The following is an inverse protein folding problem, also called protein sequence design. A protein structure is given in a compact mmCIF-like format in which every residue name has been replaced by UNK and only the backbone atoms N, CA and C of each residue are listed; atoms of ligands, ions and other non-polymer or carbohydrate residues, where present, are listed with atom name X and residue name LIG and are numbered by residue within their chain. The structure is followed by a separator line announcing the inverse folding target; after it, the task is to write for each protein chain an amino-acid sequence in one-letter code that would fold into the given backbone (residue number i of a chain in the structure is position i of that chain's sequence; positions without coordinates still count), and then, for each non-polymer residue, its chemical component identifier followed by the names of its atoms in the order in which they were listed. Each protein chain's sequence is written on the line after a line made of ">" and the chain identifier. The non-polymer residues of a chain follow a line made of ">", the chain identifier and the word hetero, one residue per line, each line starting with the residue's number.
data_IF_337265078103
#
_entry.id   IF_337265078103
#
_cell.length_a   1.000
_cell.length_b   1.000
_cell.length_c   1.000
_cell.angle_alpha   90.00
_cell.angle_beta   90.00
_cell.angle_gamma   90.00
#
_symmetry.space_group_name_H-M   'P 1'
#
loop_
_entity.id
_entity.type
_entity.pdbx_description
1 polymer ?
#
# COMPACT_ATOMS: atom_id res chain seq x y z
N UNK A 1 76.52 -25.52 -1.91
CA UNK A 1 74.91 -25.04 -1.97
C UNK A 1 75.00 -24.82 -3.49
N UNK A 2 74.57 -24.86 -4.86
CA UNK A 2 74.56 -25.12 -6.12
C UNK A 2 74.43 -23.59 -6.61
N UNK A 3 75.33 -22.74 -7.30
CA UNK A 3 75.16 -21.22 -7.92
C UNK A 3 73.85 -21.55 -8.65
N UNK A 4 73.38 -22.61 -9.51
CA UNK A 4 71.79 -22.41 -10.04
C UNK A 4 70.42 -22.15 -8.92
N UNK A 5 70.36 -22.93 -7.74
CA UNK A 5 69.45 -22.65 -7.00
C UNK A 5 69.66 -21.46 -6.38
N UNK A 6 70.59 -20.62 -6.34
CA UNK A 6 70.62 -19.26 -5.99
C UNK A 6 70.01 -18.18 -6.92
N UNK A 7 70.31 -18.63 -8.23
CA UNK A 7 70.07 -17.99 -9.51
C UNK A 7 68.32 -18.27 -9.40
N UNK A 8 67.68 -19.23 -9.00
CA UNK A 8 66.31 -19.75 -9.44
C UNK A 8 65.34 -18.95 -8.29
N UNK A 9 65.72 -18.74 -7.20
CA UNK A 9 65.70 -18.19 -6.11
C UNK A 9 65.13 -16.96 -5.90
N UNK A 10 66.73 -16.04 -6.27
CA UNK A 10 66.61 -14.79 -6.94
C UNK A 10 65.57 -14.50 -7.91
N UNK A 11 65.18 -15.13 -8.71
CA UNK A 11 64.16 -15.29 -9.86
C UNK A 11 62.74 -14.94 -9.63
N UNK A 12 62.95 -15.76 -8.79
CA UNK A 12 61.39 -16.42 -7.68
C UNK A 12 60.85 -14.92 -7.14
N UNK A 13 61.64 -14.48 -5.75
CA UNK A 13 61.82 -13.14 -4.90
C UNK A 13 61.46 -11.68 -5.98
N UNK A 14 62.10 -11.77 -7.38
CA UNK A 14 62.06 -10.78 -8.21
C UNK A 14 60.43 -10.47 -9.10
N UNK A 15 60.67 -11.80 -9.29
CA UNK A 15 58.94 -11.71 -9.43
C UNK A 15 57.56 -11.77 -8.91
N UNK A 16 57.77 -11.75 -7.31
CA UNK A 16 57.02 -11.45 -6.68
C UNK A 16 57.31 -10.34 -6.01
N UNK A 17 57.98 -9.35 -6.51
CA UNK A 17 58.33 -7.96 -6.06
C UNK A 17 57.60 -6.91 -6.90
N UNK A 18 57.23 -7.68 -8.47
CA UNK A 18 56.50 -6.93 -9.11
C UNK A 18 54.83 -7.01 -9.44
N UNK A 19 54.34 -8.29 -8.13
CA UNK A 19 52.86 -8.36 -8.24
C UNK A 19 52.41 -7.30 -7.44
N UNK A 20 52.97 -6.52 -6.74
CA UNK A 20 52.04 -5.40 -5.69
C UNK A 20 52.63 -4.59 -5.87
N UNK A 21 52.06 -3.95 -7.07
CA UNK A 21 52.09 -2.49 -8.30
C UNK A 21 50.61 -2.42 -7.83
N UNK A 22 49.85 -2.14 -6.20
CA UNK A 22 48.65 -1.85 -6.17
C UNK A 22 48.59 -0.45 -6.89
N UNK A 23 47.12 -0.64 -8.37
CA UNK A 23 46.98 0.06 -8.64
C UNK A 23 45.96 0.92 -7.55
N UNK A 24 46.63 2.45 -7.29
CA UNK A 24 45.89 3.23 -6.23
C UNK A 24 44.55 3.67 -7.21
N UNK A 25 43.65 3.41 -6.61
CA UNK A 25 42.26 3.69 -7.21
C UNK A 25 42.12 5.18 -7.39
N UNK A 26 41.52 5.74 -8.35
CA UNK A 26 41.55 6.92 -8.52
C UNK A 26 40.55 7.96 -7.28
N UNK A 27 40.94 9.20 -6.76
CA UNK A 27 39.91 9.75 -5.78
C UNK A 27 39.24 10.73 -6.16
N UNK A 28 37.74 11.29 -6.01
CA UNK A 28 37.69 12.14 -6.42
C UNK A 28 37.08 13.24 -5.05
N UNK A 29 37.49 13.98 -4.69
CA UNK A 29 37.26 15.17 -3.70
C UNK A 29 36.89 16.71 -3.64
N UNK A 30 36.48 17.26 -2.93
CA UNK A 30 36.17 18.86 -3.08
C UNK A 30 34.97 19.06 -1.90
N UNK A 31 34.50 20.33 -2.18
CA UNK A 31 33.75 20.95 -1.90
C UNK A 31 32.39 21.49 -1.80
N UNK A 32 31.19 20.62 -1.20
CA UNK A 32 29.86 21.08 -1.28
C UNK A 32 29.50 22.65 -0.87
N UNK A 33 29.40 23.46 -1.62
CA UNK A 33 28.59 24.44 -0.76
C UNK A 33 26.85 25.16 -1.71
N UNK A 34 26.67 26.03 -0.87
CA UNK A 34 25.65 26.57 -1.41
C UNK A 34 26.18 28.27 -2.33
N UNK A 35 24.93 28.56 -3.48
CA UNK A 35 25.27 29.80 -3.77
C UNK A 35 25.69 31.00 -3.11
N UNK A 36 25.34 31.23 -1.74
CA UNK A 36 25.99 32.10 -0.79
C UNK A 36 27.43 31.78 -0.18
N UNK A 37 28.07 30.35 -1.03
CA UNK A 37 29.11 30.04 -0.65
C UNK A 37 29.44 29.07 0.93
N UNK A 38 28.15 29.10 1.50
CA UNK A 38 28.13 28.36 2.81
C UNK A 38 28.14 26.97 2.53
N UNK A 39 28.67 26.54 3.60
CA UNK A 39 28.82 25.05 3.44
C UNK A 39 27.94 23.97 3.63
N UNK A 40 27.73 23.05 2.78
CA UNK A 40 26.76 21.92 3.08
C UNK A 40 27.33 20.81 3.67
N UNK A 41 26.76 20.59 4.95
CA UNK A 41 27.47 18.97 5.76
C UNK A 41 26.44 18.08 5.58
N UNK A 42 26.97 17.21 5.61
CA UNK A 42 26.39 15.45 5.47
C UNK A 42 25.49 15.33 4.09
N UNK A 43 25.94 16.52 2.92
CA UNK A 43 25.30 16.13 1.96
C UNK A 43 25.90 14.62 1.32
N UNK A 44 25.22 13.86 0.67
CA UNK A 44 25.43 12.16 -0.06
C UNK A 44 25.81 12.56 -1.11
N UNK A 45 26.78 11.55 -1.35
CA UNK A 45 28.03 12.38 -2.79
C UNK A 45 28.09 10.54 -3.37
N UNK A 46 27.58 9.83 -4.39
CA UNK A 46 27.47 8.99 -4.86
C UNK A 46 27.50 8.69 -6.30
N UNK A 47 27.94 7.61 -6.88
CA UNK A 47 27.89 7.22 -8.27
C UNK A 47 27.20 6.58 -8.51
N UNK A 48 26.24 7.05 -9.70
CA UNK A 48 24.82 6.66 -10.04
C UNK A 48 24.67 5.04 -10.58
N UNK A 49 24.23 4.16 -9.76
CA UNK A 49 24.08 2.66 -10.62
C UNK A 49 25.11 2.15 -9.97
N UNK A 50 26.01 2.69 -9.13
CA UNK A 50 27.07 1.62 -7.69
C UNK A 50 26.76 1.83 -6.75
N UNK A 51 27.89 1.08 -6.16
CA UNK A 51 27.96 1.49 -4.30
C UNK A 51 29.11 2.13 -4.09
N UNK A 52 29.30 3.19 -4.79
CA UNK A 52 30.33 4.00 -4.59
C UNK A 52 29.76 5.13 -3.83
N UNK A 53 30.15 5.53 -2.71
CA UNK A 53 29.33 6.95 -2.52
C UNK A 53 29.99 7.16 -0.89
N UNK A 54 29.45 8.71 -0.38
CA UNK A 54 30.11 8.83 0.49
C UNK A 54 29.33 10.10 1.03
N UNK A 55 29.62 11.13 2.32
CA UNK A 55 29.22 12.04 3.22
C UNK A 55 29.67 12.90 2.99
N UNK A 56 29.54 13.90 2.98
CA UNK A 56 30.32 15.26 3.33
C UNK A 56 30.54 15.75 5.12
N UNK A 57 31.91 16.14 5.45
CA UNK A 57 31.86 16.47 6.39
C UNK A 57 31.12 17.79 7.25
N UNK A 58 31.22 18.16 8.60
CA UNK A 58 31.35 19.21 8.51
C UNK A 58 31.44 20.79 7.66
N UNK A 59 32.57 20.57 7.66
CA UNK A 59 32.84 21.90 6.33
C UNK A 59 32.51 21.58 5.37
N UNK A 60 31.69 20.40 4.44
CA UNK A 60 31.30 20.14 3.51
C UNK A 60 32.31 19.91 2.31
N UNK A 61 33.38 19.05 3.20
CA UNK A 61 33.92 18.60 2.01
C UNK A 61 33.85 16.89 2.18
N UNK A 62 33.92 16.34 1.01
CA UNK A 62 34.01 15.00 0.43
C UNK A 62 35.43 14.29 -0.30
N UNK A 63 34.89 13.03 0.06
CA UNK A 63 36.31 12.22 -0.64
C UNK A 63 35.66 10.84 -1.27
N UNK A 64 35.52 10.56 -1.96
CA UNK A 64 35.22 9.22 -2.90
C UNK A 64 36.24 8.74 -3.55
N UNK A 65 36.55 7.43 -3.34
CA UNK A 65 37.64 6.50 -4.04
C UNK A 65 36.35 5.45 -5.20
N UNK A 66 36.72 5.75 -6.09
CA UNK A 66 36.42 4.34 -6.81
C UNK A 66 37.06 4.31 -8.30
N UNK A 67 36.94 3.09 -9.24
CA UNK A 67 37.63 2.56 -9.80
C UNK A 67 37.72 3.37 -11.18
N UNK A 68 38.84 3.61 -12.40
CA UNK A 68 38.90 4.24 -13.41
C UNK A 68 37.03 3.58 -13.84
N UNK A 69 36.82 4.87 -14.76
CA UNK A 69 35.75 5.10 -15.42
C UNK A 69 35.01 6.48 -15.71
N UNK A 70 34.02 6.26 -16.31
CA UNK A 70 32.93 6.84 -16.76
C UNK A 70 31.71 7.03 -15.66
N UNK A 71 30.94 7.68 -15.31
CA UNK A 71 30.49 8.27 -14.02
C UNK A 71 29.12 9.22 -14.04
N UNK A 72 28.15 8.97 -13.65
CA UNK A 72 27.43 10.42 -13.48
C UNK A 72 27.50 10.28 -11.78
N UNK A 73 28.01 11.43 -11.39
CA UNK A 73 28.04 11.92 -10.18
C UNK A 73 27.05 12.28 -9.48
N UNK A 74 26.10 11.85 -8.50
CA UNK A 74 25.06 12.48 -7.99
C UNK A 74 25.20 12.76 -6.05
N UNK A 75 24.81 14.03 -6.44
CA UNK A 75 24.70 14.79 -5.12
C UNK A 75 23.43 15.77 -4.82
N UNK A 76 23.06 15.02 -3.08
CA UNK A 76 22.17 15.40 -2.44
C UNK A 76 22.17 15.63 -1.49
N UNK A 77 21.32 16.67 -0.61
CA UNK A 77 21.30 16.91 0.54
C UNK A 77 19.72 17.55 0.91
N UNK A 78 19.55 17.18 2.08
CA UNK A 78 18.28 17.98 2.11
C UNK A 78 17.93 19.61 2.63
N UNK A 79 17.08 20.04 1.44
CA UNK A 79 16.92 21.23 1.54
C UNK A 79 17.63 21.76 0.19
N UNK A 80 17.99 20.98 -0.84
CA UNK A 80 18.72 21.76 -2.17
C UNK A 80 18.16 20.57 -3.13
N UNK A 81 18.50 21.41 -3.93
CA UNK A 81 18.27 20.28 -5.65
C UNK A 81 19.31 19.30 -5.89
N UNK A 82 18.82 18.43 -6.12
CA UNK A 82 19.52 16.96 -6.20
C UNK A 82 20.71 17.74 -7.52
N UNK A 83 21.82 17.47 -7.53
CA UNK A 83 22.64 17.32 -9.11
C UNK A 83 23.30 16.44 -9.29
N UNK A 84 22.91 16.42 -11.10
CA UNK A 84 23.24 14.97 -11.25
C UNK A 84 24.50 15.85 -12.13
N UNK A 85 26.10 15.25 -12.83
CA UNK A 85 27.28 15.76 -13.46
C UNK A 85 27.75 14.27 -14.03
N UNK A 86 27.93 13.80 -15.22
CA UNK A 86 29.01 13.01 -15.68
C UNK A 86 29.88 13.94 -15.42
N UNK A 87 30.90 13.15 -15.18
CA UNK A 87 32.18 12.90 -14.88
C UNK A 87 32.93 11.56 -15.29
N UNK A 88 34.17 11.50 -15.27
CA UNK A 88 35.48 10.54 -16.09
C UNK A 88 36.42 10.78 -14.80
N UNK A 89 36.32 9.55 -14.17
CA UNK A 89 38.05 9.11 -13.29
C UNK A 89 38.69 8.66 -13.57
N UNK A 90 39.52 9.37 -13.47
CA UNK A 90 41.25 9.00 -14.39
C UNK A 90 42.02 9.26 -13.65
N UNK A 91 43.28 9.02 -13.64
CA UNK A 91 44.41 9.21 -12.75
C UNK A 91 44.21 9.11 -11.25
N UNK A 92 45.47 9.28 -10.75
CA UNK A 92 45.21 9.50 -9.03
C UNK A 92 44.58 10.33 -8.09
N UNK A 93 44.17 11.74 -8.27
CA UNK A 93 43.26 12.62 -7.76
C UNK A 93 42.83 13.64 -8.48
N UNK A 94 40.99 14.06 -8.37
CA UNK A 94 40.39 14.57 -9.38
C UNK A 94 39.94 16.00 -7.83
N UNK A 95 40.14 16.97 -8.36
CA UNK A 95 39.13 17.61 -7.01
C UNK A 95 38.13 18.60 -8.18
N UNK A 96 36.50 18.25 -7.48
CA UNK A 96 35.63 19.18 -7.81
C UNK A 96 34.76 19.74 -7.14
N UNK A 97 34.08 20.68 -7.05
CA UNK A 97 33.39 21.32 -6.26
C UNK A 97 32.09 21.44 -6.21
N UNK A 98 31.05 21.24 -5.94
CA UNK A 98 29.49 21.69 -6.46
C UNK A 98 28.84 22.40 -5.43
N UNK A 99 28.16 22.90 -6.70
CA UNK A 99 27.50 24.26 -5.58
C UNK A 99 25.64 23.68 -5.80
N UNK A 100 24.81 23.93 -4.93
CA UNK A 100 23.99 23.70 -4.48
C UNK A 100 22.84 24.52 -4.50
N UNK A 101 21.70 24.60 -5.28
CA UNK A 101 20.86 25.39 -5.42
C UNK A 101 20.01 25.35 -4.30
N UNK A 102 19.36 26.34 -3.83
CA UNK A 102 18.28 25.90 -2.85
C UNK A 102 17.18 25.47 -3.56
N UNK A 103 16.79 24.38 -2.87
CA UNK A 103 15.67 23.84 -3.23
C UNK A 103 14.61 24.82 -2.84
N UNK A 104 14.06 25.45 -3.72
CA UNK A 104 12.11 26.21 -3.73
C UNK A 104 11.46 25.30 -3.47
N UNK A 105 11.78 24.18 -2.71
CA UNK A 105 10.69 23.19 -2.96
C UNK A 105 10.21 24.41 -1.85
N UNK A 106 8.45 24.79 -2.19
CA UNK A 106 7.47 24.43 -2.14
C UNK A 106 7.63 23.01 -1.48
N UNK A 107 7.13 22.67 -0.58
CA UNK A 107 6.58 21.31 0.11
C UNK A 107 5.75 20.72 -0.73
N UNK A 108 6.06 20.45 -2.40
CA UNK A 108 5.62 19.29 -2.71
C UNK A 108 6.22 18.44 -1.59
N UNK A 109 5.78 17.76 -0.68
CA UNK A 109 5.02 16.81 0.56
C UNK A 109 6.32 16.10 -0.48
N UNK A 110 7.39 15.48 0.05
CA UNK A 110 8.28 14.38 -0.49
C UNK A 110 6.66 13.19 -0.13
N UNK A 111 6.29 13.23 -1.32
CA UNK A 111 4.96 12.14 -0.59
C UNK A 111 6.40 11.11 -1.21
N UNK A 112 7.05 10.87 -0.01
CA UNK A 112 7.33 9.22 0.07
C UNK A 112 6.02 9.07 -0.16
N UNK A 113 5.49 8.02 -1.32
CA UNK A 113 4.03 7.32 -1.28
C UNK A 113 4.26 6.31 0.32
N UNK A 114 3.90 6.60 1.51
CA UNK A 114 3.56 6.44 2.61
C UNK A 114 2.22 6.59 1.86
N UNK A 115 2.02 4.75 1.82
CA UNK A 115 0.83 3.95 1.75
C UNK A 115 -0.52 5.12 2.60
N UNK A 116 -1.47 5.33 1.68
CA UNK A 116 -2.59 6.11 2.28
C UNK A 116 -2.57 5.99 3.52
N UNK A 117 -2.76 4.50 4.11
CA UNK A 117 -2.62 4.25 5.17
C UNK A 117 -1.81 4.70 6.09
N UNK A 118 -0.22 5.17 5.53
CA UNK A 118 0.77 5.84 6.42
C UNK A 118 0.01 7.25 7.26
N UNK A 119 -0.31 7.77 6.36
CA UNK A 119 -0.90 9.40 6.15
C UNK A 119 -1.78 9.06 7.55
N UNK A 120 -3.09 8.29 6.94
CA UNK A 120 -3.81 8.08 8.10
C UNK A 120 -3.50 7.63 9.39
N UNK A 121 -2.77 7.06 9.96
CA UNK A 121 -2.21 6.47 10.92
C UNK A 121 -1.54 7.32 11.67
N UNK A 122 -1.23 8.77 10.61
CA UNK A 122 -0.14 9.53 11.45
C UNK A 122 -1.24 11.17 11.17
N UNK A 123 -2.27 11.08 10.99
CA UNK A 123 -2.76 11.79 11.11
C UNK A 123 -3.20 12.73 12.95
N UNK A 124 -4.04 13.95 12.72
CA UNK A 124 -4.64 14.19 14.08
C UNK A 124 -5.79 13.52 14.74
N UNK A 125 -6.29 12.81 14.18
CA UNK A 125 -7.57 12.25 13.97
C UNK A 125 -7.16 10.27 14.60
N UNK A 126 -8.31 9.95 15.53
CA UNK A 126 -8.24 8.90 16.10
C UNK A 126 -8.66 7.70 15.17
N UNK A 127 -7.89 7.64 14.27
CA UNK A 127 -7.75 6.85 12.81
C UNK A 127 -6.86 5.82 12.51
N UNK A 128 -7.58 4.36 12.28
CA UNK A 128 -6.83 3.14 11.28
C UNK A 128 -7.21 3.36 10.30
N UNK A 129 -5.82 3.00 9.27
CA UNK A 129 -5.95 2.47 8.19
C UNK A 129 -5.44 1.57 8.12
N UNK A 130 -6.24 0.57 7.05
CA UNK A 130 -6.07 -1.12 7.03
C UNK A 130 -5.43 -1.16 5.19
N UNK A 131 -4.04 -1.38 4.92
CA UNK A 131 -4.06 -1.87 3.48
C UNK A 131 -4.65 -2.83 3.09
N UNK A 132 -5.15 -3.11 1.63
CA UNK A 132 -5.26 -4.35 1.73
C UNK A 132 -4.37 -5.04 0.66
N UNK A 133 -3.75 -4.59 0.29
CA UNK A 133 -2.66 -4.96 -1.12
C UNK A 133 -2.10 -6.95 -0.51
N UNK A 134 -1.98 -7.20 1.05
CA UNK A 134 -1.60 -8.10 1.54
C UNK A 134 -2.59 -9.14 1.24
N UNK A 135 -3.82 -8.76 1.19
CA UNK A 135 -5.27 -9.36 1.30
C UNK A 135 -6.08 -9.52 -0.04
N UNK A 136 -5.52 -8.97 -1.20
CA UNK A 136 -5.66 -9.27 -2.49
C UNK A 136 -5.63 -10.62 -2.89
N UNK A 137 -5.99 -10.92 -3.78
CA UNK A 137 -6.24 -11.74 -4.54
C UNK A 137 -6.86 -13.38 -3.51
N UNK A 138 -7.57 -13.14 -2.30
CA UNK A 138 -8.01 -13.92 -1.43
C UNK A 138 -9.46 -14.19 -1.17
N UNK A 139 -10.11 -14.94 -0.73
CA UNK A 139 -11.53 -14.99 -1.05
C UNK A 139 -12.21 -14.28 0.36
N UNK A 140 -11.69 -13.64 0.39
CA UNK A 140 -11.94 -12.51 1.82
C UNK A 140 -13.12 -10.96 1.23
N UNK A 141 -13.53 -11.15 2.26
CA UNK A 141 -14.89 -9.86 1.82
C UNK A 141 -14.08 -8.09 2.90
N UNK A 142 -14.29 -7.35 2.48
CA UNK A 142 -14.11 -6.36 3.75
C UNK A 142 -14.63 -6.75 4.72
N UNK A 143 -15.75 -7.03 4.84
CA UNK A 143 -15.68 -7.38 7.12
C UNK A 143 -14.73 -8.40 7.66
N UNK A 144 -14.01 -9.16 6.64
CA UNK A 144 -13.32 -9.69 7.47
C UNK A 144 -11.80 -9.28 7.89
N UNK A 145 -11.74 -8.04 6.79
CA UNK A 145 -10.25 -6.93 6.99
C UNK A 145 -10.55 -6.01 7.96
N UNK A 146 -11.55 -5.71 8.22
CA UNK A 146 -12.03 -4.86 9.25
C UNK A 146 -12.13 -5.27 10.91
N UNK A 147 -12.15 -6.74 10.44
CA UNK A 147 -12.56 -7.67 11.79
C UNK A 147 -11.27 -7.63 12.69
N UNK A 148 -9.93 -7.51 12.32
CA UNK A 148 -8.68 -6.92 12.64
C UNK A 148 -8.60 -5.86 13.36
N UNK A 149 -9.53 -4.69 13.20
CA UNK A 149 -9.16 -3.35 13.52
C UNK A 149 -9.61 -2.87 14.79
N UNK A 150 -8.71 -2.79 16.04
CA UNK A 150 -8.93 -2.61 17.36
C UNK A 150 -10.28 -1.85 17.58
N UNK A 151 -11.61 -1.34 18.62
CA UNK A 151 -12.66 -1.14 19.09
C UNK A 151 -13.97 -1.48 17.84
N UNK A 152 -13.30 -2.09 16.46
CA UNK A 152 -14.26 -2.74 15.84
C UNK A 152 -14.81 -4.00 16.18
N UNK A 153 -16.17 -4.44 16.17
CA UNK A 153 -16.64 -5.73 16.45
C UNK A 153 -17.89 -5.71 15.38
N UNK A 154 -17.65 -7.20 14.75
CA UNK A 154 -18.35 -7.50 13.84
C UNK A 154 -19.47 -8.64 13.84
N UNK A 155 -20.29 -9.05 14.07
CA UNK A 155 -20.73 -10.38 14.10
C UNK A 155 -21.94 -10.58 12.99
N UNK A 156 -21.79 -11.52 12.50
CA UNK A 156 -22.04 -11.99 11.32
C UNK A 156 -23.51 -13.31 11.81
N UNK A 157 -24.71 -13.27 11.22
CA UNK A 157 -25.79 -14.18 11.90
C UNK A 157 -25.80 -15.79 11.65
N UNK A 158 -24.61 -15.84 10.48
CA UNK A 158 -24.69 -17.34 10.01
C UNK A 158 -23.72 -17.67 8.52
N UNK A 159 -24.02 -17.53 7.41
CA UNK A 159 -22.96 -18.39 6.60
C UNK A 159 -23.22 -16.59 5.34
N UNK A 160 -22.69 -17.05 4.29
CA UNK A 160 -22.82 -15.99 3.28
C UNK A 160 -23.94 -15.08 2.97
N UNK A 161 -24.40 -13.47 3.27
CA UNK A 161 -25.01 -12.75 3.09
C UNK A 161 -26.12 -13.27 4.12
N UNK A 162 -25.45 -13.75 5.68
CA UNK A 162 -26.15 -13.11 6.79
C UNK A 162 -26.64 -11.76 6.88
N UNK A 163 -27.42 -11.53 8.44
CA UNK A 163 -26.97 -10.29 9.24
C UNK A 163 -25.99 -9.74 9.65
N UNK A 164 -25.59 -8.82 9.38
CA UNK A 164 -24.05 -8.32 9.69
C UNK A 164 -24.59 -6.98 10.85
N UNK A 165 -23.86 -7.86 12.24
CA UNK A 165 -23.97 -6.18 12.98
C UNK A 165 -22.91 -5.65 13.47
N UNK A 166 -22.86 -4.61 13.05
CA UNK A 166 -21.26 -3.71 13.58
C UNK A 166 -20.96 -2.95 14.72
N UNK A 167 -20.16 -2.79 15.40
CA UNK A 167 -20.37 -1.77 16.71
C UNK A 167 -18.58 -1.07 16.61
N UNK A 168 -18.70 -0.25 16.80
CA UNK A 168 -17.33 0.77 16.63
C UNK A 168 -17.31 1.67 18.20
N UNK A 169 -16.49 1.15 19.06
CA UNK A 169 -15.78 1.34 20.33
C UNK A 169 -17.39 1.74 21.23
N UNK A 170 -18.11 1.01 21.00
CA UNK A 170 -19.87 0.93 21.80
C UNK A 170 -21.05 1.26 21.04
N UNK A 171 -20.82 1.55 19.87
CA UNK A 171 -21.59 2.58 18.96
C UNK A 171 -22.00 1.60 17.54
N UNK A 172 -23.76 1.63 17.70
CA UNK A 172 -23.94 0.55 16.31
C UNK A 172 -24.75 1.02 15.54
N UNK A 173 -25.05 0.46 14.78
CA UNK A 173 -26.36 1.05 13.42
C UNK A 173 -26.15 2.53 12.97
N UNK A 174 -26.96 3.16 12.96
CA UNK A 174 -26.84 4.50 12.18
C UNK A 174 -25.75 5.33 13.17
N UNK A 175 -25.27 5.06 13.77
CA UNK A 175 -23.89 6.07 14.79
C UNK A 175 -22.65 5.85 13.88
N UNK A 176 -22.44 4.92 13.05
CA UNK A 176 -21.32 4.26 12.15
C UNK A 176 -21.79 4.44 11.17
N UNK A 177 -20.99 5.26 10.13
CA UNK A 177 -21.12 5.74 8.67
C UNK A 177 -20.37 5.05 7.69
N UNK A 178 -21.03 4.18 6.90
CA UNK A 178 -20.37 3.94 5.48
C UNK A 178 -19.62 4.63 4.50
N UNK A 179 -18.82 4.57 3.89
CA UNK A 179 -18.84 5.59 2.49
C UNK A 179 -17.97 4.76 1.92
N UNK A 180 -18.01 5.13 0.23
CA UNK A 180 -17.43 4.60 -0.49
C UNK A 180 -16.76 5.85 -1.17
N UNK A 181 -15.37 6.28 -1.24
CA UNK A 181 -14.51 7.31 -1.74
C UNK A 181 -15.16 8.76 -1.17
N UNK A 182 -15.26 8.57 0.09
CA UNK A 182 -15.86 9.90 0.58
C UNK A 182 -17.88 10.36 0.22
N UNK A 183 -17.97 9.06 -0.46
CA UNK A 183 -19.25 9.17 -0.86
C UNK A 183 -20.22 8.20 0.29
N UNK A 184 -21.35 8.89 0.87
CA UNK A 184 -21.59 8.22 1.72
C UNK A 184 -22.81 6.97 1.10
N UNK A 185 -22.84 5.87 2.17
CA UNK A 185 -23.69 4.41 1.42
C UNK A 185 -25.18 4.27 2.42
N UNK A 186 -25.88 5.57 2.47
CA UNK A 186 -27.12 5.57 3.32
C UNK A 186 -28.21 4.75 2.29
N UNK A 187 -29.06 4.01 2.36
CA UNK A 187 -29.98 3.37 1.52
C UNK A 187 -29.87 2.63 0.23
N UNK A 188 -28.10 2.34 0.21
CA UNK A 188 -28.38 1.64 -0.89
C UNK A 188 -28.10 -0.19 -0.66
N UNK A 189 -29.28 -0.31 0.14
CA UNK A 189 -29.53 -2.20 -0.15
C UNK A 189 -28.42 -2.69 0.18
N UNK A 190 -28.93 -3.89 0.80
CA UNK A 190 -27.88 -4.76 1.31
C UNK A 190 -26.29 -5.09 0.44
N UNK A 191 -26.83 -5.07 -0.92
CA UNK A 191 -25.96 -5.46 -1.98
C UNK A 191 -24.53 -4.74 -1.41
N UNK A 192 -24.20 -3.72 -1.01
CA UNK A 192 -23.57 -3.11 -0.70
C UNK A 192 -22.83 -3.18 1.26
N UNK A 193 -23.70 -4.09 1.78
CA UNK A 193 -22.95 -4.87 2.67
C UNK A 193 -21.64 -5.36 2.63
N UNK A 194 -20.75 -4.86 3.53
CA UNK A 194 -19.29 -4.52 3.61
C UNK A 194 -19.21 -6.23 3.58
N UNK A 195 -19.45 -7.83 4.16
CA UNK A 195 -19.58 -8.75 3.94
C UNK A 195 -20.01 -9.26 3.03
N UNK A 196 -19.95 -8.26 1.66
CA UNK A 196 -20.78 -8.73 0.36
C UNK A 196 -19.92 -8.24 -0.55
N UNK A 197 -18.93 -6.88 -0.57
CA UNK A 197 -17.95 -6.38 -1.08
C UNK A 197 -16.51 -7.24 -0.87
N UNK A 198 -15.84 -7.53 -2.31
CA UNK A 198 -14.69 -8.64 -1.83
C UNK A 198 -13.38 -7.44 -1.80
N UNK A 199 -12.69 -8.01 -1.24
CA UNK A 199 -11.16 -7.09 -0.85
C UNK A 199 -10.77 -6.37 -1.96
N UNK A 200 -10.65 -7.14 -3.01
CA UNK A 200 -9.93 -6.74 -4.26
C UNK A 200 -10.73 -5.37 -4.69
N UNK A 201 -11.86 -4.94 -4.39
CA UNK A 201 -12.62 -3.78 -4.61
C UNK A 201 -11.73 -2.20 -3.71
N UNK A 202 -11.23 -2.62 -3.17
CA UNK A 202 -10.37 -1.44 -1.53
C UNK A 202 -8.84 -1.54 -1.96
N UNK A 203 -8.06 -0.27 -2.04
CA UNK A 203 -7.19 -0.31 -1.60
C UNK A 203 -6.50 -0.34 0.05
N UNK A 204 -7.67 0.26 0.91
CA UNK A 204 -7.86 0.35 1.68
C UNK A 204 -8.44 0.91 2.35
N UNK A 205 -9.17 0.64 3.45
CA UNK A 205 -10.30 1.01 4.50
C UNK A 205 -9.45 1.61 5.55
N UNK A 206 -10.29 2.81 5.53
CA UNK A 206 -10.09 4.07 6.76
C UNK A 206 -10.87 4.26 7.87
N UNK A 207 -10.66 3.35 8.97
CA UNK A 207 -11.77 3.80 9.86
C UNK A 207 -11.68 4.88 11.11
N UNK A 208 -12.07 6.12 11.06
CA UNK A 208 -12.49 6.89 12.36
C UNK A 208 -13.39 6.97 13.20
N UNK A 209 -12.61 7.16 14.08
CA UNK A 209 -13.39 6.89 15.47
C UNK A 209 -13.58 7.88 16.48
N UNK A 210 -15.33 8.06 16.20
CA UNK A 210 -15.38 9.54 17.30
C UNK A 210 -14.86 11.19 16.41
N UNK A 211 -14.15 11.47 16.70
CA UNK A 211 -14.19 12.68 15.97
C UNK A 211 -13.60 12.46 14.52
N UNK A 212 -14.58 12.96 13.23
CA UNK A 212 -13.92 12.45 12.10
C UNK A 212 -13.83 13.98 11.49
N UNK A 213 -13.12 14.14 10.11
CA UNK A 213 -12.77 14.74 9.33
C UNK A 213 -13.90 15.65 8.96
N UNK A 214 -14.13 16.99 8.37
CA UNK A 214 -15.36 17.81 8.14
C UNK A 214 -16.05 17.27 6.75
N UNK A 215 -14.93 16.56 6.31
CA UNK A 215 -15.62 16.03 4.88
C UNK A 215 -16.57 15.11 4.56
N UNK A 216 -16.73 14.61 6.03
CA UNK A 216 -17.70 13.03 6.49
C UNK A 216 -18.85 13.46 6.44
N UNK A 217 -18.97 14.62 7.08
CA UNK A 217 -20.34 15.56 7.86
C UNK A 217 -20.29 15.33 9.18
N UNK A 218 -21.85 15.40 10.11
CA UNK A 218 -22.21 15.89 11.42
C UNK A 218 -22.20 14.50 11.75
N UNK A 219 -23.21 13.49 11.37
CA UNK A 219 -24.05 12.62 12.03
C UNK A 219 -22.97 11.69 12.27
N UNK A 220 -21.73 11.26 12.07
CA UNK A 220 -21.49 10.30 12.40
C UNK A 220 -20.64 10.23 13.84
N UNK A 221 -21.45 10.20 14.69
CA UNK A 221 -21.32 9.78 16.33
C UNK A 221 -20.26 8.93 16.71
N UNK A 222 -20.73 7.41 16.21
CA UNK A 222 -19.19 6.80 16.64
C UNK A 222 -18.51 6.60 15.74
N UNK A 223 -18.52 7.28 14.81
CA UNK A 223 -16.78 6.95 13.59
C UNK A 223 -18.08 6.77 12.12
N UNK A 224 -16.92 6.92 11.43
CA UNK A 224 -16.82 6.44 9.90
C UNK A 224 -16.26 5.32 9.60
N UNK A 225 -16.72 4.43 8.63
CA UNK A 225 -15.60 3.61 7.68
C UNK A 225 -15.70 4.08 6.30
N UNK A 226 -14.51 4.35 5.88
CA UNK A 226 -14.09 5.24 4.34
C UNK A 226 -13.32 4.04 3.87
N UNK A 227 -14.38 3.20 2.92
CA UNK A 227 -13.88 2.28 1.74
C UNK A 227 -13.09 3.12 0.77
N UNK A 228 -11.68 3.30 0.18
CA UNK A 228 -10.97 3.82 -0.56
C UNK A 228 -10.46 2.79 -1.62
N UNK A 229 -11.14 3.21 -2.44
CA UNK A 229 -11.30 2.25 -4.26
C UNK A 229 -9.31 2.40 -4.73
N UNK A 230 -9.41 1.61 -5.32
CA UNK A 230 -7.90 1.53 -6.12
C UNK A 230 -7.93 2.35 -7.04
N UNK A 231 -6.18 2.95 -7.34
CA UNK A 231 -6.07 3.70 -8.08
C UNK A 231 -5.56 3.01 -9.20
N UNK A 232 -6.35 3.41 -10.58
CA UNK A 232 -5.39 2.89 -11.79
C UNK A 232 -4.55 4.11 -12.24
N UNK A 233 -3.81 2.96 -13.09
CA UNK A 233 -2.27 4.26 -13.63
C UNK A 233 -2.87 4.10 -14.62
N UNK A 234 -2.64 5.59 -15.68
CA UNK A 234 -2.83 6.09 -16.57
C UNK A 234 -3.17 4.56 -17.96
N UNK A 235 -3.76 4.53 -18.75
CA UNK A 235 -3.96 3.51 -19.75
C UNK A 235 -4.99 2.09 -19.26
N UNK A 236 -5.37 1.32 -19.68
CA UNK A 236 -6.25 0.32 -19.14
C UNK A 236 -5.82 -0.54 -17.88
N UNK A 237 -6.46 -1.42 -17.58
CA UNK A 237 -6.55 -2.23 -16.61
C UNK A 237 -7.66 -3.11 -16.14
N UNK A 238 -7.45 -4.38 -16.16
CA UNK A 238 -8.12 -4.93 -15.63
C UNK A 238 -8.27 -6.44 -14.56
N UNK A 239 -8.64 -6.07 -13.71
CA UNK A 239 -8.90 -6.81 -12.69
C UNK A 239 -9.90 -8.18 -12.57
N UNK A 240 -9.53 -9.50 -12.57
CA UNK A 240 -10.60 -11.04 -12.42
C UNK A 240 -10.25 -11.30 -11.39
N UNK A 241 -10.96 -12.03 -10.15
CA UNK A 241 -11.17 -13.22 -9.66
C UNK A 241 -12.45 -13.94 -9.46
N UNK A 242 -12.47 -15.04 -9.07
CA UNK A 242 -12.88 -15.96 -8.48
C UNK A 242 -12.84 -17.07 -7.69
N UNK A 243 -13.36 -17.16 -6.95
CA UNK A 243 -13.75 -18.39 -5.91
C UNK A 243 -14.75 -18.80 -5.88
N UNK A 244 -14.28 -20.47 -5.36
CA UNK A 244 -15.58 -21.49 -5.19
C UNK A 244 -14.85 -22.21 -3.40
N UNK A 245 -15.96 -22.54 -3.20
CA UNK A 245 -15.39 -22.48 -1.73
C UNK A 245 -16.87 -23.89 -1.38
N UNK A 246 -17.03 -24.23 0.16
CA UNK A 246 -17.91 -25.06 0.46
C UNK A 246 -19.77 -24.46 0.66
N UNK A 247 -20.57 -25.32 0.50
CA UNK A 247 -21.93 -25.69 0.39
C UNK A 247 -21.82 -24.67 -1.23
N UNK A 248 -21.48 -24.84 -2.36
CA UNK A 248 -21.62 -24.14 -3.29
C UNK A 248 -21.29 -22.71 -3.33
N UNK A 249 -20.27 -22.44 -2.62
CA UNK A 249 -20.12 -21.05 -2.47
C UNK A 249 -19.30 -20.10 -4.02
N UNK A 250 -19.77 -19.21 -4.46
CA UNK A 250 -19.15 -19.00 -5.61
C UNK A 250 -18.84 -17.07 -5.70
N UNK A 251 -17.80 -16.77 -5.72
CA UNK A 251 -17.52 -15.20 -5.28
C UNK A 251 -16.82 -14.81 -6.65
N UNK A 252 -17.56 -14.08 -7.43
CA UNK A 252 -16.83 -13.41 -8.90
C UNK A 252 -16.69 -12.07 -8.63
N UNK A 253 -15.37 -11.81 -9.32
CA UNK A 253 -15.08 -10.06 -9.37
C UNK A 253 -14.14 -9.90 -10.07
N UNK A 254 -14.99 -8.90 -11.05
CA UNK A 254 -14.06 -7.66 -11.83
C UNK A 254 -14.32 -6.82 -12.12
N UNK A 255 -12.85 -6.06 -12.07
CA UNK A 255 -12.67 -4.61 -12.30
C UNK A 255 -12.22 -4.23 -13.77
N UNK A 256 -13.05 -2.94 -14.96
CA UNK A 256 -12.08 -3.02 -15.50
C UNK A 256 -12.07 -1.02 -15.53
N UNK A 257 -10.99 -0.31 -15.69
CA UNK A 257 -10.80 0.70 -15.82
C UNK A 257 -9.83 1.33 -16.99
N UNK A 258 -10.28 2.27 -17.10
CA UNK A 258 -9.48 3.10 -18.31
C UNK A 258 -9.12 4.69 -17.90
N UNK A 259 -7.65 5.13 -18.12
CA UNK A 259 -7.51 6.31 -17.56
C UNK A 259 -6.88 6.81 -18.88
N UNK A 260 -7.60 7.82 -19.18
CA UNK A 260 -6.75 8.76 -20.72
C UNK A 260 -5.87 9.37 -20.54
N UNK A 261 -4.83 9.79 -21.20
CA UNK A 261 -3.69 10.78 -21.10
C UNK A 261 -4.55 12.41 -20.80
N UNK A 262 -5.81 12.52 -21.39
CA UNK A 262 -6.31 13.65 -21.23
C UNK A 262 -7.03 13.23 -19.70
N UNK A 263 -6.33 12.55 -19.06
CA UNK A 263 -7.25 12.38 -17.72
C UNK A 263 -8.54 11.96 -17.50
N UNK A 264 -9.67 11.60 -18.21
CA UNK A 264 -10.76 10.83 -18.46
C UNK A 264 -10.82 9.47 -18.08
N UNK A 265 -11.56 9.84 -16.63
CA UNK A 265 -11.61 8.41 -16.03
C UNK A 265 -13.03 7.60 -16.57
N UNK A 266 -13.06 6.09 -16.53
CA UNK A 266 -14.03 5.49 -17.04
C UNK A 266 -13.71 4.29 -16.00
N UNK A 267 -13.91 3.78 -14.95
CA UNK A 267 -14.10 2.42 -14.13
C UNK A 267 -15.96 1.53 -14.08
N UNK A 268 -15.29 0.57 -14.13
CA UNK A 268 -16.74 -0.73 -13.81
C UNK A 268 -16.26 -1.59 -13.28
N UNK A 269 -16.94 -1.52 -11.71
CA UNK A 269 -16.36 -2.89 -10.93
C UNK A 269 -18.02 -3.70 -11.19
N UNK A 270 -17.86 -4.63 -11.05
CA UNK A 270 -18.74 -5.76 -11.39
C UNK A 270 -18.51 -7.31 -9.87
N UNK A 271 -19.32 -7.64 -9.33
CA UNK A 271 -19.04 -8.61 -8.17
C UNK A 271 -20.43 -9.66 -8.01
N UNK A 272 -20.50 -10.50 -8.06
CA UNK A 272 -21.39 -11.37 -7.21
C UNK A 272 -20.88 -12.29 -6.43
N UNK A 273 -21.82 -12.90 -5.38
CA UNK A 273 -21.52 -13.72 -4.10
C UNK A 273 -22.96 -14.92 -4.26
N UNK A 274 -22.53 -16.51 -4.08
CA UNK A 274 -23.37 -17.10 -4.61
C UNK A 274 -23.16 -18.21 -3.36
N UNK A 275 -24.01 -18.88 -2.30
CA UNK A 275 -24.00 -19.40 -1.48
C UNK A 275 -25.14 -20.69 -1.20
N UNK A 276 -25.40 -21.78 -1.63
CA UNK A 276 -26.39 -22.95 -0.84
C UNK A 276 -26.88 -22.60 0.33
N UNK A 277 -25.42 -22.20 1.35
CA UNK A 277 -25.64 -21.82 2.74
C UNK A 277 -26.50 -23.48 3.28
N UNK A 278 -26.25 -24.61 2.74
CA UNK A 278 -26.67 -25.62 3.44
C UNK A 278 -25.73 -26.61 4.41
N UNK A 279 -25.28 -25.73 5.18
CA UNK A 279 -25.02 -26.49 6.99
C UNK A 279 -25.62 -26.63 7.27
N UNK A 280 -24.56 -27.84 8.51
CA UNK A 280 -25.83 -28.35 10.10
C UNK A 280 -25.35 -27.01 10.72
N UNK A 281 -26.61 -27.10 11.36
CA UNK A 281 -26.70 -26.70 12.50
C UNK A 281 -27.44 -27.13 13.89
N UNK A 282 -27.25 -26.67 15.25
CA UNK A 282 -27.86 -26.95 16.12
C UNK A 282 -28.98 -26.34 16.26
N UNK A 283 -30.33 -26.63 16.46
CA UNK A 283 -31.69 -25.62 16.98
C UNK A 283 -32.60 -26.14 17.34
N UNK A 284 -33.90 -25.85 17.84
CA UNK A 284 -34.79 -26.13 18.28
C UNK A 284 -35.65 -26.64 17.03
N UNK A 285 -36.20 -27.62 16.86
CA UNK A 285 -37.06 -27.76 16.12
C UNK A 285 -38.96 -28.11 16.46
N UNK A 286 -39.64 -28.01 15.44
CA UNK A 286 -41.27 -27.83 16.07
C UNK A 286 -41.51 -28.90 15.98
N UNK A 287 -42.11 -29.39 17.06
CA UNK A 287 -42.41 -30.84 17.30
C UNK A 287 -44.10 -30.75 17.47
N UNK A 288 -44.44 -31.76 16.72
CA UNK A 288 -46.13 -31.84 16.39
C UNK A 288 -46.73 -32.59 17.73
N UNK A 289 -47.78 -32.43 17.98
CA UNK A 289 -48.39 -32.76 19.45
C UNK A 289 -49.82 -33.73 18.58
N UNK A 290 -50.18 -34.61 19.45
CA UNK A 290 -50.74 -35.51 19.12
C UNK A 290 -52.27 -35.20 18.51
N UNK A 291 -52.61 -33.49 18.98
CA UNK A 291 -53.77 -33.08 18.66
C UNK A 291 -53.19 -32.29 17.30
N UNK A 292 -52.25 -32.66 16.58
CA UNK A 292 -52.15 -31.88 15.02
C UNK A 292 -51.63 -30.61 15.18
N UNK A 293 -51.03 -29.68 16.95
CA UNK A 293 -50.54 -28.25 17.02
C UNK A 293 -49.48 -28.49 17.19
N UNK A 294 -48.30 -27.53 16.59
CA UNK A 294 -47.13 -27.59 16.78
C UNK A 294 -46.57 -27.07 18.05
N UNK A 295 -45.10 -27.61 18.87
CA UNK A 295 -44.88 -26.67 19.60
C UNK A 295 -43.24 -26.58 19.27
N UNK A 296 -42.77 -24.97 19.83
CA UNK A 296 -41.00 -25.03 19.25
C UNK A 296 -40.97 -25.31 20.78
N UNK A 297 -40.08 -26.45 21.20
CA UNK A 297 -39.06 -27.40 22.31
C UNK A 297 -38.03 -26.63 22.41
N UNK A 298 -37.84 -25.51 23.27
CA UNK A 298 -36.33 -24.61 23.32
C UNK A 298 -35.15 -25.35 23.79
N UNK A 299 -35.84 -26.54 24.85
CA UNK A 299 -35.24 -26.99 25.24
C UNK A 299 -34.72 -28.56 24.85
N UNK A 300 -35.14 -28.76 23.55
CA UNK A 300 -34.27 -29.85 22.52
C UNK A 300 -34.08 -29.60 21.25
N UNK A 301 -32.54 -29.37 21.29
CA UNK A 301 -31.90 -29.17 19.99
C UNK A 301 -31.83 -30.60 18.80
N UNK A 302 -31.99 -30.18 17.97
CA UNK A 302 -31.89 -31.37 16.88
C UNK A 302 -30.69 -30.56 15.77
N UNK A 303 -29.77 -31.98 15.32
CA UNK A 303 -28.76 -31.12 14.15
C UNK A 303 -29.46 -31.59 12.89
N UNK A 304 -29.91 -30.18 12.54
CA UNK A 304 -30.31 -30.57 11.33
C UNK A 304 -29.83 -29.32 10.04
N UNK A 305 -29.75 -29.96 9.01
CA UNK A 305 -28.97 -29.27 7.47
C UNK A 305 -29.95 -27.85 7.29
N UNK A 306 -30.01 -27.36 7.20
CA UNK A 306 -29.81 -25.85 6.27
C UNK A 306 -30.56 -25.83 4.97
N UNK A 307 -32.04 -25.71 4.86
CA UNK A 307 -32.02 -25.40 3.73
C UNK A 307 -33.04 -24.42 3.45
N UNK A 308 -33.29 -24.18 1.76
CA UNK A 308 -33.63 -22.83 1.52
C UNK A 308 -32.97 -20.97 2.30
N UNK A 309 -31.81 -21.44 2.24
CA UNK A 309 -30.80 -20.41 2.57
C UNK A 309 -30.10 -20.08 1.38
N UNK A 310 -30.18 -20.60 0.84
CA UNK A 310 -29.52 -20.03 -0.55
C UNK A 310 -29.10 -18.68 -0.71
N UNK A 311 -28.22 -18.04 -0.88
CA UNK A 311 -28.10 -16.91 -0.90
C UNK A 311 -27.31 -16.11 -2.47
N UNK A 312 -28.20 -15.06 -2.80
CA UNK A 312 -27.25 -14.78 -4.28
C UNK A 312 -27.57 -13.28 -4.20
N UNK A 313 -26.15 -12.48 -4.53
CA UNK A 313 -25.98 -11.28 -4.39
C UNK A 313 -25.35 -10.53 -5.59
N UNK A 314 -25.39 -9.57 -6.34
CA UNK A 314 -24.73 -9.08 -7.77
C UNK A 314 -24.67 -7.83 -7.37
N UNK A 315 -23.87 -6.86 -7.97
CA UNK A 315 -23.46 -5.62 -8.29
C UNK A 315 -22.75 -5.17 -9.56
N UNK A 316 -23.36 -3.96 -9.55
CA UNK A 316 -22.40 -3.31 -10.86
C UNK A 316 -21.88 -1.65 -10.06
N UNK A 317 -20.60 -1.02 -10.25
CA UNK A 317 -20.33 0.34 -9.65
C UNK A 317 -19.91 0.63 -11.21
N UNK A 318 -20.45 1.43 -11.91
CA UNK A 318 -20.07 2.87 -12.79
C UNK A 318 -19.78 3.90 -12.55
N UNK A 319 -17.96 4.36 -12.24
CA UNK A 319 -17.82 5.71 -12.12
C UNK A 319 -17.13 6.27 -13.84
N UNK A 320 -16.99 7.27 -13.57
CA UNK A 320 -16.64 8.35 -14.92
C UNK A 320 -16.64 9.96 -14.51
N UNK A 321 -15.22 10.05 -14.61
CA UNK A 321 -14.64 11.59 -14.20
C UNK A 321 -13.46 11.93 -15.38
N UNK A 322 -13.02 12.95 -14.43
CA UNK A 322 -12.09 13.64 -14.73
C UNK A 322 -10.97 13.33 -13.52
N UNK A 323 -9.19 13.14 -13.71
CA UNK A 323 -8.23 13.25 -12.78
C UNK A 323 -6.81 14.12 -13.57
N UNK A 324 -5.97 14.18 -12.78
CA UNK A 324 -5.32 15.03 -12.77
C UNK A 324 -5.10 16.09 -13.41
N UNK A 325 -6.12 17.03 -12.61
CA UNK A 325 -6.36 18.59 -13.93
C UNK A 325 -5.85 19.22 -12.74
N UNK A 326 -5.39 20.62 -13.97
CA UNK A 326 -4.75 21.88 -12.93
C UNK A 326 -6.15 22.15 -11.90
N UNK A 327 -6.98 22.11 -12.26
CA UNK A 327 -8.51 22.58 -11.92
C UNK A 327 -9.03 21.37 -10.46
N UNK A 328 -8.34 20.57 -10.72
CA UNK A 328 -9.06 19.52 -9.65
C UNK A 328 -8.51 17.87 -10.02
N UNK A 329 -7.91 17.54 -8.64
CA UNK A 329 -7.15 16.29 -8.87
C UNK A 329 -7.89 14.93 -8.86
N UNK A 330 -9.31 15.09 -8.88
CA UNK A 330 -10.40 13.88 -8.93
C UNK A 330 -11.71 14.61 -8.87
N UNK A 331 -12.42 14.64 -10.40
CA UNK A 331 -13.80 14.33 -9.72
C UNK A 331 -13.86 13.63 -10.81
N UNK A 332 -15.32 12.59 -10.11
CA UNK A 332 -16.11 11.26 -10.38
C UNK A 332 -17.61 11.58 -10.02
#
# INVERSE_FOLDING_TARGET
>A
MNKRIIGIIGLFLWVFITAFAQKKSPALSGKIITKEKEEVPFATVYLKGTNYGCATNEEGLYHLVAPEGDYTLVVSAVGYETVEKPIQLVGERQKMNIVLSDSEVQLDEVVIMANGVSRVNRSAFNAVAIGTENLQNSTKNLSEALARTPGLKLRESGGVGSDMSMMLDGFTGKHVKIFIDGVPQEGVGEAFGLNNIPINYAERIEVYKGVVPVGFGTDALGGVINIVTNKHPKGWSLDASYSYGSFNTHKSYANFSYTGANGLLFEVNAFQNYSDNSYWVDTPVEQFNADGTTMLDTSVEEHVQRFNDAYHNEAVIGKIGVVDRAWADRLV
#
